data_IF_752172546584
#
_entry.id   IF_752172546584
#
_cell.length_a   1.000
_cell.length_b   1.000
_cell.length_c   1.000
_cell.angle_alpha   90.00
_cell.angle_beta   90.00
_cell.angle_gamma   90.00
#
_symmetry.space_group_name_H-M   'P 1'
#
loop_
_entity.id
_entity.type
_entity.pdbx_description
1 polymer ?
#
# COMPACT_ATOMS: atom_id res chain seq x y z
N UNK A 1 -18.83 1.49 5.02
CA UNK A 1 -18.26 0.92 6.45
C UNK A 1 -16.63 1.42 6.13
N UNK A 2 -16.31 1.47 7.51
CA UNK A 2 -14.60 2.07 7.70
C UNK A 2 -13.77 2.26 6.78
N UNK A 3 -13.65 3.32 6.17
CA UNK A 3 -11.87 3.60 5.27
C UNK A 3 -11.47 4.53 6.57
N UNK A 4 -11.44 4.45 7.45
CA UNK A 4 -10.84 5.32 8.69
C UNK A 4 -9.37 4.17 9.51
N UNK A 5 -9.59 2.91 9.12
CA UNK A 5 -7.95 2.16 9.56
C UNK A 5 -7.00 2.86 8.63
N UNK A 6 -6.98 2.62 7.48
CA UNK A 6 -5.70 3.30 6.42
C UNK A 6 -5.59 4.31 6.42
N UNK A 7 -6.25 5.19 7.30
CA UNK A 7 -5.70 6.62 7.58
C UNK A 7 -5.04 6.72 8.72
N UNK A 8 -5.85 6.09 9.71
CA UNK A 8 -4.29 5.96 10.56
C UNK A 8 -3.42 5.17 10.90
N UNK A 9 -3.02 4.36 10.23
CA UNK A 9 -2.09 3.89 9.90
C UNK A 9 -1.49 4.55 9.55
N UNK A 10 -1.46 4.74 7.87
CA UNK A 10 -0.66 5.67 7.06
C UNK A 10 -0.17 7.22 8.00
N UNK A 11 -0.90 7.94 8.61
CA UNK A 11 -0.94 8.82 9.97
C UNK A 11 0.27 8.41 10.48
N UNK A 12 -0.10 7.29 11.12
CA UNK A 12 1.00 7.23 12.28
C UNK A 12 2.73 6.81 11.52
N UNK A 13 2.53 5.95 10.44
CA UNK A 13 3.69 5.80 9.86
C UNK A 13 4.11 7.19 9.10
N UNK A 14 3.56 8.18 8.57
CA UNK A 14 3.97 9.55 8.22
C UNK A 14 4.25 10.08 9.34
N UNK A 15 4.06 10.18 10.60
CA UNK A 15 4.57 10.75 11.33
C UNK A 15 6.07 9.83 12.12
N UNK A 16 5.79 8.77 12.08
CA UNK A 16 7.58 8.36 12.10
C UNK A 16 8.07 8.75 11.12
N UNK A 17 8.38 9.58 9.99
CA UNK A 17 9.05 9.90 9.27
C UNK A 17 9.36 8.95 7.96
N UNK A 18 8.22 8.04 8.23
CA UNK A 18 7.81 6.82 6.83
C UNK A 18 6.84 7.37 5.74
N UNK A 19 7.79 7.81 4.55
CA UNK A 19 7.08 8.41 2.80
C UNK A 19 5.94 7.23 2.79
N UNK A 20 4.76 7.19 2.69
CA UNK A 20 3.98 6.14 2.36
C UNK A 20 2.99 6.62 1.65
N UNK A 21 3.08 5.78 0.69
CA UNK A 21 2.01 5.84 -0.36
C UNK A 21 1.00 4.90 0.17
N UNK A 22 -0.52 5.39 -0.29
CA UNK A 22 -1.55 4.57 0.21
C UNK A 22 -2.45 4.43 -1.40
N UNK A 23 -2.87 2.85 -1.51
CA UNK A 23 -3.71 2.54 -3.01
C UNK A 23 -4.68 3.58 -3.05
N UNK A 24 -5.29 4.19 -1.70
CA UNK A 24 -6.38 5.06 -1.56
C UNK A 24 -6.01 6.84 -2.05
N UNK A 25 -4.55 6.82 -2.18
CA UNK A 25 -4.23 8.23 -2.34
C UNK A 25 -4.68 8.52 -3.87
N UNK A 26 -5.76 9.42 -4.34
CA UNK A 26 -6.53 9.91 -4.87
C UNK A 26 -5.52 10.06 -6.40
N UNK A 27 -4.47 9.72 -6.60
CA UNK A 27 -4.23 9.66 -8.28
C UNK A 27 -3.71 8.28 -8.64
N UNK A 28 -3.63 7.54 -7.11
CA UNK A 28 -3.82 5.76 -7.49
C UNK A 28 -4.86 5.15 -8.01
N UNK A 29 -6.12 5.52 -7.89
CA UNK A 29 -7.51 5.35 -8.60
C UNK A 29 -7.34 4.69 -9.89
N UNK A 30 -6.85 5.61 -10.58
CA UNK A 30 -6.60 5.69 -12.18
C UNK A 30 -4.85 4.79 -12.56
N UNK A 31 -4.37 4.46 -11.67
CA UNK A 31 -3.29 3.32 -12.19
C UNK A 31 -3.33 1.99 -11.82
N UNK A 32 -3.05 1.32 -12.56
CA UNK A 32 -3.20 -0.29 -12.34
C UNK A 32 -1.99 -0.36 -11.19
N UNK A 33 -2.21 -1.74 -11.05
CA UNK A 33 -1.29 -2.21 -9.24
C UNK A 33 0.25 -1.88 -9.58
N UNK A 34 0.49 -2.60 -11.21
CA UNK A 34 1.45 -2.89 -11.72
C UNK A 34 2.31 -1.24 -11.45
N UNK A 35 1.51 -0.21 -12.53
CA UNK A 35 1.90 1.18 -12.47
C UNK A 35 2.51 1.54 -11.09
N UNK A 36 1.28 1.16 -9.90
CA UNK A 36 1.57 1.77 -8.42
C UNK A 36 2.87 1.30 -8.00
N UNK A 37 3.04 -0.28 -8.33
CA UNK A 37 3.90 -0.45 -7.96
C UNK A 37 5.71 0.02 -8.62
N UNK A 38 5.46 0.19 -9.87
CA UNK A 38 6.78 0.94 -10.26
C UNK A 38 6.87 2.60 -10.36
N UNK A 39 5.82 3.10 -9.88
CA UNK A 39 5.72 4.29 -9.50
C UNK A 39 6.08 4.63 -7.34
N UNK A 40 5.80 3.67 -7.29
CA UNK A 40 6.60 3.38 -5.49
C UNK A 40 7.62 3.13 -5.31
N UNK A 41 8.22 2.14 -6.77
CA UNK A 41 9.61 1.86 -6.71
C UNK A 41 9.99 3.28 -7.16
N UNK A 42 9.98 4.42 -8.19
CA UNK A 42 10.40 5.34 -8.80
C UNK A 42 10.64 6.22 -7.67
N UNK A 43 9.67 6.42 -7.01
CA UNK A 43 9.56 7.71 -5.73
C UNK A 43 10.63 7.37 -4.61
N UNK A 44 10.61 6.05 -4.19
CA UNK A 44 11.82 5.36 -3.42
C UNK A 44 10.78 5.02 -2.00
N UNK A 45 9.33 5.05 -2.18
CA UNK A 45 8.39 5.09 -1.11
C UNK A 45 7.93 3.78 -0.63
N UNK A 46 7.68 3.62 0.34
CA UNK A 46 6.87 2.32 1.14
C UNK A 46 5.24 2.25 0.59
N UNK A 47 4.88 1.19 0.47
CA UNK A 47 3.62 1.19 -0.10
C UNK A 47 2.70 0.46 1.01
N UNK A 48 1.45 1.05 1.46
CA UNK A 48 0.15 0.37 2.40
C UNK A 48 -0.38 0.08 1.94
N UNK A 49 -1.02 -1.35 2.05
CA UNK A 49 -2.30 -2.04 1.15
C UNK A 49 -2.82 -3.38 2.05
N UNK A 50 -4.39 -3.45 2.48
CA UNK A 50 -4.66 -4.72 2.72
C UNK A 50 -5.73 -5.31 1.55
N UNK A 51 -5.11 -5.28 0.69
CA UNK A 51 -5.85 -5.74 -0.70
C UNK A 51 -4.66 -7.27 -0.68
N UNK A 52 -5.34 -7.90 -0.68
CA UNK A 52 -4.87 -9.45 -0.53
C UNK A 52 -4.49 -9.75 -2.51
N UNK A 53 -5.11 -9.47 -3.62
CA UNK A 53 -4.83 -9.00 -4.89
C UNK A 53 -3.66 -8.37 -5.11
N UNK A 54 -3.55 -7.14 -4.60
CA UNK A 54 -2.11 -6.83 -4.60
C UNK A 54 -1.21 -7.30 -4.05
N UNK A 55 -1.30 -7.46 -2.84
CA UNK A 55 -0.24 -8.57 -1.81
C UNK A 55 0.02 -9.81 -3.14
N UNK A 56 -0.38 -10.48 -3.82
CA UNK A 56 -0.29 -11.49 -4.78
C UNK A 56 0.71 -10.93 -6.00
N UNK A 57 0.45 -9.59 -6.33
CA UNK A 57 1.20 -8.79 -7.25
C UNK A 57 2.28 -8.79 -7.09
N UNK A 58 2.90 -8.04 -5.92
CA UNK A 58 3.92 -7.53 -5.03
C UNK A 58 5.06 -9.00 -4.84
N UNK A 59 4.23 -10.02 -4.51
CA UNK A 59 5.17 -11.24 -4.47
C UNK A 59 5.01 -11.48 -5.52
N UNK A 60 4.30 -11.78 -6.88
CA UNK A 60 4.99 -12.16 -8.35
C UNK A 60 6.18 -11.07 -8.76
N UNK A 61 6.03 -9.94 -8.30
CA UNK A 61 7.35 -9.14 -8.96
C UNK A 61 8.25 -9.65 -7.98
N UNK A 62 8.40 -9.02 -6.74
CA UNK A 62 9.94 -10.31 -6.04
C UNK A 62 10.06 -11.12 -6.70
N UNK A 63 9.04 -12.40 -6.92
CA UNK A 63 9.78 -13.40 -7.92
C UNK A 63 10.23 -13.53 -8.84
N UNK A 64 10.07 -12.57 -9.72
CA UNK A 64 10.68 -12.32 -11.32
C UNK A 64 12.45 -11.06 -11.15
N UNK A 65 12.53 -10.75 -9.92
CA UNK A 65 13.85 -10.50 -9.52
C UNK A 65 13.87 -8.84 -9.01
N UNK A 66 12.48 -8.40 -9.57
CA UNK A 66 11.98 -6.90 -9.56
C UNK A 66 12.38 -6.30 -8.18
N UNK A 67 13.09 -5.14 -8.65
CA UNK A 67 13.23 -4.19 -6.97
C UNK A 67 11.70 -3.56 -6.50
N UNK A 68 11.91 -3.49 -5.42
CA UNK A 68 10.50 -2.65 -5.16
C UNK A 68 10.71 -1.81 -3.56
N UNK A 69 10.71 -0.52 -3.53
CA UNK A 69 11.17 0.44 -2.33
C UNK A 69 10.50 0.28 -0.78
N UNK A 70 9.45 -0.63 -1.01
CA UNK A 70 8.97 -1.52 0.29
C UNK A 70 7.42 -1.52 0.09
N UNK A 71 7.06 -2.80 0.52
CA UNK A 71 5.55 -2.98 0.92
C UNK A 71 5.35 -3.63 2.24
N UNK A 72 4.33 -2.91 2.81
CA UNK A 72 3.67 -3.10 3.75
C UNK A 72 1.97 -3.86 3.80
N UNK A 73 1.84 -4.94 3.86
CA UNK A 73 0.38 -5.81 4.06
C UNK A 73 -0.26 -5.76 5.64
N UNK A 74 -1.19 -5.01 5.59
CA UNK A 74 -2.21 -5.03 6.68
C UNK A 74 -3.24 -6.14 6.35
N UNK A 75 -3.73 -7.01 7.49
CA UNK A 75 -4.49 -7.41 7.24
C UNK A 75 -6.09 -6.96 7.58
N UNK A 76 -7.29 -7.21 7.02
CA UNK A 76 -8.37 -6.34 7.21
C UNK A 76 -8.43 -7.01 8.72
N UNK A 77 -8.63 -6.15 9.54
CA UNK A 77 -8.65 -7.08 10.83
C UNK A 77 -10.72 -6.12 11.03
N UNK A 78 -11.35 -7.21 11.05
CA UNK A 78 -12.91 -6.97 10.98
C UNK A 78 -13.24 -6.55 12.59
N UNK A 79 -13.46 -5.05 12.65
CA UNK A 79 -13.97 -4.59 13.59
C UNK A 79 -15.24 -3.87 13.26
N UNK A 80 -16.15 -4.73 14.09
CA UNK A 80 -17.49 -3.74 14.14
C UNK A 80 -18.03 -2.87 15.14
N UNK A 81 -17.61 -1.44 14.38
CA UNK A 81 -18.43 -0.60 15.21
C UNK A 81 -19.71 -0.29 15.64
N UNK A 82 -19.86 -0.87 16.85
CA UNK A 82 -21.48 -1.06 17.34
C UNK A 82 -21.97 0.40 17.56
#
# INVERSE_FOLDING_TARGET
MDVHVPQAITDQLRRRGVDVLTALDDESATLTDEELLERVRTLGRVIFTQDILFKALAENWQRQGREFAGFIFGHQMGGTIG
#
